data_IF_235567501496
#
_entry.id   IF_235567501496
#
_cell.length_a   1.000
_cell.length_b   1.000
_cell.length_c   1.000
_cell.angle_alpha   90.00
_cell.angle_beta   90.00
_cell.angle_gamma   90.00
#
_symmetry.space_group_name_H-M   'P 1'
#
loop_
_entity.id
_entity.type
_entity.pdbx_description
1 polymer ?
#
# COMPACT_ATOMS: atom_id res chain seq x y z
N UNK A 1 18.50 -2.49 -4.57
CA UNK A 1 17.45 -3.82 -5.19
C UNK A 1 16.71 -3.15 -2.98
N UNK A 2 15.07 -3.60 -3.35
CA UNK A 2 14.57 -3.62 -1.65
C UNK A 2 14.52 -4.61 -1.11
N UNK A 3 14.77 -5.12 0.30
CA UNK A 3 13.92 -6.89 0.68
C UNK A 3 12.86 -6.02 1.81
N UNK A 4 12.01 -7.09 1.89
CA UNK A 4 11.02 -7.55 3.23
C UNK A 4 11.20 -8.34 3.77
N UNK A 5 11.03 -7.51 5.14
CA UNK A 5 10.93 -9.27 6.20
C UNK A 5 9.84 -9.29 6.57
N UNK A 6 9.31 -10.02 7.55
CA UNK A 6 8.10 -10.64 8.07
C UNK A 6 8.93 -10.54 9.65
N UNK A 7 7.19 -10.16 10.43
CA UNK A 7 8.13 -10.57 12.27
C UNK A 7 6.99 -11.86 11.94
N UNK A 8 7.75 -13.26 12.38
CA UNK A 8 7.30 -14.82 12.39
C UNK A 8 6.32 -14.93 13.62
N UNK A 9 6.59 -13.62 14.85
CA UNK A 9 5.50 -13.67 15.71
C UNK A 9 4.79 -12.93 16.43
N UNK A 10 4.20 -11.96 15.62
CA UNK A 10 3.61 -10.86 16.09
C UNK A 10 1.87 -11.36 15.68
N UNK A 11 1.52 -10.71 17.12
CA UNK A 11 -0.49 -10.51 17.21
C UNK A 11 -0.68 -9.39 15.63
N UNK A 12 -0.08 -8.97 15.18
CA UNK A 12 -0.58 -7.71 14.13
C UNK A 12 0.58 -8.39 12.75
N UNK A 13 0.00 -8.88 11.35
CA UNK A 13 0.65 -8.89 10.74
C UNK A 13 1.87 -7.86 10.33
N UNK A 14 3.16 -7.93 10.32
CA UNK A 14 4.20 -6.72 10.30
C UNK A 14 4.91 -7.26 8.90
N UNK A 15 5.54 -6.15 8.62
CA UNK A 15 6.34 -6.77 7.28
C UNK A 15 7.60 -5.00 7.79
N UNK A 16 8.35 -5.35 6.94
CA UNK A 16 9.14 -4.00 7.13
C UNK A 16 10.26 -4.19 5.56
N UNK A 17 10.24 -2.82 5.27
CA UNK A 17 10.99 -2.91 3.74
C UNK A 17 12.15 -2.49 4.51
N UNK A 18 13.41 -2.84 3.65
CA UNK A 18 14.42 -2.67 3.98
C UNK A 18 14.98 -2.01 2.69
N UNK A 19 16.07 -0.89 2.68
CA UNK A 19 17.17 -0.98 1.90
C UNK A 19 18.14 -1.68 1.44
N UNK A 20 19.17 -1.73 0.32
CA UNK A 20 19.95 -2.57 -0.02
C UNK A 20 20.72 -2.94 0.96
N UNK A 21 21.33 -1.52 1.65
CA UNK A 21 21.99 -1.93 2.92
C UNK A 21 21.46 -2.55 4.61
N UNK A 22 20.23 -2.72 4.12
CA UNK A 22 19.51 -3.62 5.35
C UNK A 22 18.78 -2.87 6.25
N UNK A 23 18.94 -0.94 5.91
CA UNK A 23 18.35 0.05 6.91
C UNK A 23 16.74 -0.07 6.80
N UNK A 24 15.99 -0.27 7.74
CA UNK A 24 14.26 0.12 7.75
C UNK A 24 14.34 1.48 6.98
N UNK A 25 13.40 1.08 5.75
CA UNK A 25 12.73 2.63 5.07
C UNK A 25 11.13 2.32 5.66
N UNK A 26 10.32 1.44 5.58
CA UNK A 26 9.11 1.61 6.00
C UNK A 26 8.35 0.54 6.53
N UNK A 27 7.68 0.54 7.64
CA UNK A 27 7.01 -0.84 8.56
C UNK A 27 5.56 -0.96 7.82
N UNK A 28 5.15 -1.69 7.81
CA UNK A 28 3.85 -1.93 7.36
C UNK A 28 3.15 -3.02 8.50
N UNK A 29 1.74 -2.47 8.83
CA UNK A 29 1.14 -3.18 9.88
C UNK A 29 -0.46 -3.08 9.70
N UNK A 30 -0.46 -4.70 10.12
CA UNK A 30 -2.08 -4.06 9.53
C UNK A 30 -2.89 -4.06 11.29
N UNK A 31 -3.85 -3.41 10.93
CA UNK A 31 -4.62 -3.16 12.15
C UNK A 31 -5.59 -4.18 12.56
N UNK A 32 -5.25 -4.66 14.00
CA UNK A 32 -6.17 -5.72 14.34
C UNK A 32 -7.92 -4.88 14.50
N UNK A 33 -8.70 -5.91 14.42
CA UNK A 33 -10.21 -5.44 14.27
C UNK A 33 -10.39 -3.93 13.37
N UNK A 34 -9.89 -4.19 12.60
CA UNK A 34 -9.88 -3.14 11.30
C UNK A 34 -11.48 -3.60 10.34
N UNK A 35 -12.21 -2.54 9.95
CA UNK A 35 -12.61 -2.92 9.10
C UNK A 35 -12.04 -3.01 7.59
N UNK A 36 -12.71 -3.43 6.82
CA UNK A 36 -11.68 -3.67 5.16
C UNK A 36 -9.79 -4.00 5.05
N UNK A 37 -9.58 -4.82 6.52
CA UNK A 37 -8.34 -5.23 6.42
C UNK A 37 -7.20 -4.03 6.38
N UNK A 38 -7.54 -2.97 7.16
CA UNK A 38 -6.58 -1.64 7.25
C UNK A 38 -4.76 -2.13 7.59
N UNK A 39 -4.36 -1.75 6.24
CA UNK A 39 -3.12 -1.75 6.32
C UNK A 39 -3.10 -0.18 6.28
N UNK A 40 -1.12 -0.08 7.51
CA UNK A 40 -1.13 1.29 7.86
C UNK A 40 0.55 1.55 7.41
N UNK A 41 1.24 2.28 6.82
CA UNK A 41 2.67 2.30 6.59
C UNK A 41 3.25 3.72 7.36
N UNK A 42 4.44 3.35 8.20
CA UNK A 42 5.25 4.07 8.84
C UNK A 42 6.72 4.31 8.71
N UNK A 43 7.16 5.56 8.53
CA UNK A 43 8.51 5.27 8.40
C UNK A 43 9.33 4.72 9.41
N UNK A 44 10.60 4.03 8.92
CA UNK A 44 11.90 3.57 9.64
C UNK A 44 10.74 1.98 10.34
N UNK A 45 11.41 1.63 11.25
CA UNK A 45 10.88 0.66 12.03
C UNK A 45 10.10 1.27 13.25
N UNK A 46 8.87 2.54 13.05
CA UNK A 46 8.20 2.90 14.01
C UNK A 46 6.75 2.54 13.47
N UNK A 47 5.88 2.24 14.44
CA UNK A 47 4.38 2.32 14.71
C UNK A 47 4.07 3.80 14.78
N UNK A 48 4.69 4.71 15.55
CA UNK A 48 4.25 5.78 16.28
C UNK A 48 3.45 6.85 15.18
N UNK A 49 2.05 7.27 15.77
CA UNK A 49 1.38 8.21 14.71
C UNK A 49 2.15 9.29 14.03
N UNK A 50 3.11 9.94 14.79
CA UNK A 50 3.95 10.86 14.13
C UNK A 50 4.48 10.42 13.07
N UNK A 51 5.51 9.09 12.99
CA UNK A 51 5.66 8.53 11.74
C UNK A 51 4.68 8.02 10.64
N UNK A 52 3.55 7.65 10.83
CA UNK A 52 2.59 7.06 9.88
C UNK A 52 3.20 8.08 8.30
N UNK A 53 2.91 7.38 7.55
CA UNK A 53 2.93 7.86 6.22
C UNK A 53 1.66 8.00 5.26
N UNK A 54 0.88 6.49 5.43
CA UNK A 54 -0.29 6.42 4.56
C UNK A 54 -1.09 4.84 5.61
N UNK A 55 -2.53 5.30 5.18
CA UNK A 55 -3.17 3.72 4.61
C UNK A 55 -3.62 3.64 4.11
N UNK A 56 -3.59 1.85 4.05
CA UNK A 56 -4.53 1.23 2.65
C UNK A 56 -5.76 0.43 3.32
N UNK A 57 -6.83 0.05 2.37
CA UNK A 57 -8.09 -0.51 2.77
C UNK A 57 -8.37 -1.06 1.62
N UNK A 58 -9.29 -2.51 1.42
CA UNK A 58 -10.27 -2.32 0.54
C UNK A 58 -11.24 -1.38 0.23
N UNK A 59 -11.47 -1.10 -1.07
CA UNK A 59 -12.91 -0.24 -1.25
C UNK A 59 -13.72 -0.94 -1.19
N UNK A 60 -13.68 -2.22 -0.97
CA UNK A 60 -15.34 -2.76 -0.77
C UNK A 60 -14.88 -4.38 0.19
N UNK A 61 -15.97 -4.89 1.23
CA UNK A 61 -15.85 -6.03 1.53
C UNK A 61 -15.88 -7.26 0.21
N UNK A 62 -16.39 -7.12 -0.42
CA UNK A 62 -16.94 -7.91 -1.81
C UNK A 62 -16.81 -7.38 -3.07
N UNK A 63 -15.35 -7.90 -3.90
CA UNK A 63 -14.92 -7.25 -4.82
C UNK A 63 -14.37 -9.13 -5.70
N UNK A 64 -14.34 -8.92 -7.02
CA UNK A 64 -14.14 -9.86 -7.76
C UNK A 64 -12.96 -9.60 -8.23
N UNK A 65 -12.35 -8.17 -8.24
CA UNK A 65 -11.04 -7.48 -8.79
C UNK A 65 -10.32 -6.64 -7.22
N UNK A 66 -9.19 -7.02 -6.92
CA UNK A 66 -8.59 -6.54 -6.15
C UNK A 66 -8.63 -4.40 -6.08
N UNK A 67 -8.94 -3.99 -5.41
CA UNK A 67 -9.42 -2.38 -4.97
C UNK A 67 -8.80 -1.86 -3.98
N UNK A 68 -8.26 -0.92 -4.15
CA UNK A 68 -7.70 -0.71 -2.66
C UNK A 68 -7.63 1.30 -2.59
N UNK A 69 -8.08 1.46 -1.61
CA UNK A 69 -8.20 3.08 -1.33
C UNK A 69 -7.12 2.99 -0.52
N UNK A 70 -6.31 4.22 -0.81
CA UNK A 70 -4.57 4.96 0.02
C UNK A 70 -5.16 6.65 0.56
N UNK A 71 -4.98 6.39 1.51
CA UNK A 71 -5.07 7.49 2.49
C UNK A 71 -3.82 8.10 3.18
N UNK A 72 -3.13 9.10 2.76
CA UNK A 72 -1.93 9.73 3.14
C UNK A 72 -2.28 10.57 4.45
N UNK A 73 -1.53 10.63 5.15
CA UNK A 73 -1.35 10.65 6.86
C UNK A 73 -2.02 11.99 7.08
N UNK A 74 -1.65 12.99 5.68
CA UNK A 74 -2.50 14.48 6.01
C UNK A 74 -4.14 14.24 5.58
N UNK A 75 -4.82 13.24 5.30
CA UNK A 75 -6.07 13.12 4.88
C UNK A 75 -6.62 12.37 5.80
N UNK A 76 -6.94 13.31 7.39
CA UNK A 76 -7.28 12.70 8.33
C UNK A 76 -9.03 12.57 8.08
N UNK A 77 -9.97 13.22 6.89
CA UNK A 77 -11.62 13.03 6.68
C UNK A 77 -11.57 11.96 5.98
N UNK A 78 -10.42 11.43 4.99
CA UNK A 78 -10.70 10.07 4.43
C UNK A 78 -11.74 10.28 3.55
N UNK A 79 -12.82 11.13 3.12
CA UNK A 79 -13.73 11.26 2.17
C UNK A 79 -13.26 11.07 1.19
N UNK A 80 -12.47 11.29 0.03
CA UNK A 80 -11.78 10.80 -0.96
C UNK A 80 -10.06 9.78 -0.82
N UNK A 81 -9.91 9.20 -1.36
CA UNK A 81 -8.53 8.86 -1.54
C UNK A 81 -7.88 9.56 -2.35
N UNK A 82 -6.80 9.41 -1.63
CA UNK A 82 -5.49 10.17 -2.61
C UNK A 82 -4.74 9.37 -3.91
N UNK A 83 -4.65 7.79 -3.75
CA UNK A 83 -4.40 6.71 -4.44
C UNK A 83 -5.36 6.09 -4.30
N UNK A 84 -6.27 5.48 -6.16
CA UNK A 84 -7.01 4.57 -6.26
C UNK A 84 -5.90 3.46 -6.53
N UNK A 85 -5.91 2.06 -6.16
CA UNK A 85 -5.07 0.98 -6.91
C UNK A 85 -6.81 0.15 -7.53
N UNK A 86 -6.54 -0.80 -8.96
CA UNK A 86 -7.02 -1.84 -9.33
C UNK A 86 -5.75 -2.55 -9.70
N UNK A 87 -6.08 -3.93 -9.16
CA UNK A 87 -5.35 -4.92 -9.77
C UNK A 87 -6.22 -6.07 -9.76
N UNK A 88 -5.26 -6.92 -11.19
CA UNK A 88 -6.04 -8.55 -10.89
C UNK A 88 -4.58 -9.33 -10.24
N UNK A 89 -4.45 -9.98 -9.02
CA UNK A 89 -3.49 -10.89 -8.88
C UNK A 89 -3.25 -11.90 -10.21
N UNK A 90 -4.23 -12.52 -10.86
CA UNK A 90 -3.95 -13.39 -11.58
C UNK A 90 -3.11 -13.11 -12.80
N UNK A 91 -3.53 -12.12 -13.54
CA UNK A 91 -2.59 -11.48 -14.30
C UNK A 91 -1.57 -10.41 -14.30
N UNK A 92 -1.20 -10.56 -12.79
CA UNK A 92 -0.40 -9.92 -12.39
C UNK A 92 0.41 -8.41 -12.82
N UNK A 93 -0.87 -7.81 -13.13
CA UNK A 93 -0.81 -6.69 -13.59
C UNK A 93 -1.60 -5.42 -12.38
N UNK A 94 -1.21 -4.20 -12.03
CA UNK A 94 -1.64 -3.88 -10.74
C UNK A 94 -1.73 -2.37 -11.96
N UNK A 95 -2.93 -1.18 -11.07
CA UNK A 95 -2.58 0.29 -11.78
C UNK A 95 -2.88 1.21 -11.16
N UNK A 96 -2.47 2.40 -10.46
CA UNK A 96 -2.49 3.30 -9.58
C UNK A 96 -2.84 4.42 -10.42
N UNK A 97 -4.03 4.88 -9.67
CA UNK A 97 -4.58 6.41 -9.99
C UNK A 97 -4.61 7.55 -9.19
N UNK A 98 -4.21 8.30 -9.60
CA UNK A 98 -4.72 9.88 -8.79
C UNK A 98 -5.97 10.07 -8.87
N UNK A 99 -5.69 10.20 -6.90
CA UNK A 99 -7.58 9.48 -6.50
C UNK A 99 -8.99 9.04 -7.33
N UNK A 100 -9.67 9.85 -7.31
CA UNK A 100 -10.82 9.35 -8.05
C UNK A 100 -11.10 9.68 -9.31
N UNK A 101 -9.63 9.69 -10.10
CA UNK A 101 -9.74 10.15 -11.14
C UNK A 101 -8.91 8.95 -12.18
N UNK A 102 -9.17 9.15 -13.73
CA UNK A 102 -8.30 8.45 -14.49
C UNK A 102 -7.42 8.56 -14.80
N UNK A 103 -6.82 9.74 -14.33
CA UNK A 103 -4.73 9.75 -14.26
C UNK A 103 -4.13 8.68 -13.73
N UNK A 104 -3.41 8.03 -14.33
CA UNK A 104 -2.62 7.01 -13.90
C UNK A 104 -1.14 7.47 -13.95
N UNK A 105 -0.99 6.97 -12.45
CA UNK A 105 0.56 7.21 -12.04
C UNK A 105 1.89 6.78 -11.75
N UNK A 106 1.25 5.31 -11.39
CA UNK A 106 1.75 3.79 -12.09
C UNK A 106 0.81 2.53 -12.49
N UNK A 107 2.08 2.07 -13.49
CA UNK A 107 1.51 0.50 -13.86
C UNK A 107 2.65 -0.49 -13.46
N UNK A 108 1.60 -1.84 -13.35
CA UNK A 108 2.93 -2.98 -13.63
C UNK A 108 2.13 -3.85 -14.51
N UNK A 109 2.85 -4.90 -15.50
CA UNK A 109 2.11 -5.62 -16.54
C UNK A 109 2.78 -7.00 -16.14
N UNK A 110 2.32 -7.64 -16.20
CA UNK A 110 2.83 -9.59 -15.52
C UNK A 110 3.80 -10.25 -16.57
N UNK A 111 4.87 -9.07 -17.20
CA UNK A 111 5.68 -10.38 -17.90
C UNK A 111 6.63 -9.76 -17.58
N UNK A 112 6.84 -8.66 -16.74
CA UNK A 112 8.15 -8.59 -15.99
C UNK A 112 8.55 -7.78 -14.89
N UNK A 113 7.53 -8.09 -14.61
CA UNK A 113 7.26 -7.05 -12.88
C UNK A 113 7.86 -5.41 -13.25
N UNK A 114 8.09 -5.02 -14.27
CA UNK A 114 8.70 -3.66 -14.47
C UNK A 114 7.85 -2.42 -13.92
N UNK A 115 7.48 -1.57 -13.40
CA UNK A 115 7.30 -0.41 -13.22
C UNK A 115 6.80 0.45 -14.36
N UNK A 116 5.98 0.63 -14.63
CA UNK A 116 5.40 2.21 -15.74
C UNK A 116 5.11 3.16 -14.64
N UNK A 117 6.09 4.13 -15.02
CA UNK A 117 5.46 5.34 -14.83
C UNK A 117 5.07 6.53 -15.94
N UNK A 118 3.55 6.87 -16.49
CA UNK A 118 3.33 7.55 -17.50
C UNK A 118 4.29 8.84 -17.45
N UNK A 119 4.51 9.40 -18.71
CA UNK A 119 4.74 10.75 -18.66
C UNK A 119 4.01 11.19 -19.11
N UNK A 120 3.37 12.04 -18.18
CA UNK A 120 2.25 13.29 -18.75
C UNK A 120 3.25 14.83 -18.69
#
# INVERSE_FOLDING_TARGET
MFKVKGKFFSLHDRRVLLDAAGKPIITFQQKLLSAHRRWVAFRGESTDAKDLLFSVKKSSLFQMKTKLDVFLASNTAERVCDFKIEGSWFESACVIYARNSNNIIAQIRGDHGSVLVPIN
#
